data_IF_310967939543
#
_entry.id   IF_310967939543
#
_cell.length_a   1.000
_cell.length_b   1.000
_cell.length_c   1.000
_cell.angle_alpha   90.00
_cell.angle_beta   90.00
_cell.angle_gamma   90.00
#
_symmetry.space_group_name_H-M   'P 1'
#
loop_
_entity.id
_entity.type
_entity.pdbx_description
1 polymer ?
#
# COMPACT_ATOMS: atom_id res chain seq x y z
N UNK A 1 2.87 16.25 2.09
CA UNK A 1 1.37 16.33 1.89
C UNK A 1 0.78 14.89 1.23
N UNK A 2 -0.36 14.14 1.97
CA UNK A 2 -0.99 13.35 1.92
C UNK A 2 -1.49 13.01 0.71
N UNK A 3 -0.66 12.70 -0.55
CA UNK A 3 -1.20 12.43 -1.83
C UNK A 3 -2.01 11.49 -2.38
N UNK A 4 -1.87 10.53 -1.12
CA UNK A 4 -2.61 9.14 -1.47
C UNK A 4 -4.45 9.63 -1.39
N UNK A 5 -4.90 10.69 -0.33
CA UNK A 5 -6.06 11.05 -0.24
C UNK A 5 -6.19 12.07 -1.51
N UNK A 6 -5.83 12.23 -2.77
CA UNK A 6 -5.96 12.63 -3.76
C UNK A 6 -6.41 11.76 -5.02
N UNK A 7 -6.32 10.33 -4.56
CA UNK A 7 -6.39 8.90 -5.61
C UNK A 7 -7.89 8.39 -4.91
N UNK A 8 -8.21 7.55 -5.81
CA UNK A 8 -9.37 7.05 -5.21
C UNK A 8 -8.76 6.14 -4.28
N UNK A 9 -9.87 5.69 -3.19
CA UNK A 9 -9.49 4.70 -2.19
C UNK A 9 -9.66 2.97 -3.29
N UNK A 10 -9.35 2.80 -4.33
CA UNK A 10 -8.89 2.19 -5.18
C UNK A 10 -7.57 1.59 -4.93
N UNK A 11 -7.54 2.63 -5.25
CA UNK A 11 -5.61 2.95 -5.62
C UNK A 11 -4.74 2.43 -4.58
N UNK A 12 -5.41 3.05 -2.91
CA UNK A 12 -5.45 2.30 -1.65
C UNK A 12 -5.44 0.74 -1.65
N UNK A 13 -6.09 0.20 -2.22
CA UNK A 13 -6.58 -1.48 -2.10
C UNK A 13 -5.91 -1.58 -2.70
N UNK A 14 -5.35 -1.15 -3.79
CA UNK A 14 -4.45 -2.15 -4.93
C UNK A 14 -3.33 -2.05 -4.08
N UNK A 15 -2.32 -0.96 -3.71
CA UNK A 15 -1.27 -0.76 -2.89
C UNK A 15 -1.39 -1.43 -2.17
N UNK A 16 -2.07 -1.79 -1.37
CA UNK A 16 -2.52 -2.98 -0.20
C UNK A 16 -2.33 -4.01 -0.46
N UNK A 17 -2.69 -4.35 -1.47
CA UNK A 17 -3.05 -5.75 -1.97
C UNK A 17 -0.85 -6.50 -2.28
N UNK A 18 -0.75 -5.51 -3.06
CA UNK A 18 0.87 -5.93 -2.92
C UNK A 18 1.92 -5.82 -1.38
N UNK A 19 1.43 -5.00 -0.99
CA UNK A 19 1.95 -5.12 0.69
C UNK A 19 1.46 -6.79 1.11
N UNK A 20 0.23 -7.07 1.26
CA UNK A 20 0.10 -8.16 1.80
C UNK A 20 0.76 -9.42 0.74
N UNK A 21 0.94 -9.24 -0.10
CA UNK A 21 1.56 -10.00 -1.02
C UNK A 21 3.39 -10.54 -0.82
N UNK A 22 3.66 -8.87 -0.16
CA UNK A 22 4.87 -9.05 -0.14
C UNK A 22 5.44 -9.86 1.59
N UNK A 23 4.16 -9.21 2.43
CA UNK A 23 3.91 -10.09 3.50
C UNK A 23 4.23 -11.88 3.37
N UNK A 24 3.16 -11.73 3.07
CA UNK A 24 3.13 -13.58 2.80
C UNK A 24 4.50 -14.21 2.63
N UNK A 25 5.04 -13.61 0.94
CA UNK A 25 6.13 -13.92 0.51
C UNK A 25 7.47 -14.38 1.68
N UNK A 26 7.38 -12.47 2.63
CA UNK A 26 7.92 -13.43 3.90
C UNK A 26 7.73 -14.27 4.88
N UNK A 27 6.56 -14.95 5.01
CA UNK A 27 6.27 -15.95 5.76
C UNK A 27 4.79 -15.63 6.56
N UNK A 28 4.62 -14.36 6.75
CA UNK A 28 3.36 -13.77 7.69
C UNK A 28 2.42 -14.42 7.21
N UNK A 29 1.44 -14.35 8.40
CA UNK A 29 0.08 -15.35 8.11
C UNK A 29 -0.65 -13.74 7.78
N UNK A 30 -1.15 -13.74 6.48
CA UNK A 30 -2.46 -12.34 5.80
C UNK A 30 -3.67 -12.89 6.38
N UNK A 31 -4.57 -12.33 7.18
CA UNK A 31 -5.76 -12.88 7.39
C UNK A 31 -6.50 -12.23 5.67
N UNK A 32 -7.89 -13.29 5.21
CA UNK A 32 -8.46 -12.98 4.13
C UNK A 32 -9.17 -11.85 3.83
N UNK A 33 -9.76 -10.91 5.09
CA UNK A 33 -10.09 -9.85 5.13
C UNK A 33 -9.22 -8.76 4.36
N UNK A 34 -8.04 -8.58 4.49
CA UNK A 34 -7.20 -7.97 4.41
C UNK A 34 -7.29 -7.69 2.64
N UNK A 35 -7.72 -9.17 1.96
CA UNK A 35 -7.92 -9.33 0.94
C UNK A 35 -8.93 -8.37 -0.12
N UNK A 36 -9.99 -8.51 0.81
CA UNK A 36 -11.26 -7.50 0.35
C UNK A 36 -11.12 -5.90 -0.05
N UNK A 37 -11.74 -5.73 -1.08
CA UNK A 37 -11.70 -4.17 -1.55
C UNK A 37 -12.49 -3.65 -0.84
N UNK A 38 -13.67 -3.70 0.20
CA UNK A 38 -14.64 -3.29 1.12
C UNK A 38 -14.33 -3.44 2.51
N UNK A 39 -13.19 -4.02 2.50
CA UNK A 39 -12.60 -4.10 3.87
C UNK A 39 -11.72 -3.25 4.59
N UNK A 40 -11.58 -2.26 5.31
CA UNK A 40 -10.92 -0.96 5.86
C UNK A 40 -10.15 -1.26 7.06
N UNK A 41 -10.12 -2.20 7.57
CA UNK A 41 -9.41 -2.57 8.87
C UNK A 41 -10.84 -2.60 10.21
N UNK A 42 -10.60 -2.87 11.77
CA UNK A 42 -10.98 -3.49 12.16
C UNK A 42 -12.31 -2.13 13.10
N UNK A 43 -11.92 -0.95 12.55
CA UNK A 43 -12.58 0.51 13.50
C UNK A 43 -12.78 0.91 12.66
N UNK A 44 -12.82 1.35 11.34
CA UNK A 44 -13.89 2.21 10.34
C UNK A 44 -15.08 0.67 9.55
N UNK A 45 -15.77 1.50 9.05
CA UNK A 45 -16.96 1.13 8.44
C UNK A 45 -16.29 0.70 6.87
N UNK A 46 -16.95 -0.75 6.86
CA UNK A 46 -16.63 -0.99 4.99
C UNK A 46 -17.03 -0.03 3.85
N UNK A 47 -16.81 -0.35 3.16
CA UNK A 47 -17.43 -0.31 1.93
C UNK A 47 -18.62 -0.76 1.68
N UNK A 48 -19.75 -0.43 0.82
CA UNK A 48 -20.61 -1.32 0.29
C UNK A 48 -20.36 -2.21 -0.76
N UNK A 49 -19.97 -1.47 -1.82
CA UNK A 49 -19.25 -1.52 -2.91
C UNK A 49 -17.95 -0.78 -3.67
N UNK A 50 -16.74 -0.80 -3.22
CA UNK A 50 -16.10 0.05 -3.43
C UNK A 50 -15.59 0.26 -4.66
N UNK A 51 -15.65 0.94 -5.67
CA UNK A 51 -15.64 1.01 -7.26
C UNK A 51 -14.65 0.53 -8.02
N UNK A 52 -14.35 -0.49 -8.49
CA UNK A 52 -13.08 -0.69 -9.73
C UNK A 52 -12.61 0.26 -10.42
N UNK A 53 -11.02 0.13 -10.46
CA UNK A 53 -10.88 1.02 -11.51
C UNK A 53 -9.10 1.05 -12.06
N UNK A 54 -9.57 0.50 -13.54
CA UNK A 54 -7.71 0.77 -13.71
C UNK A 54 -6.86 1.42 -13.37
N UNK A 55 -5.99 0.75 -12.44
CA UNK A 55 -4.89 1.47 -11.90
C UNK A 55 -3.63 1.17 -13.05
N UNK A 56 -2.67 2.44 -13.06
CA UNK A 56 -1.69 2.43 -14.11
C UNK A 56 -0.26 1.86 -13.04
N UNK A 57 0.71 1.82 -13.80
CA UNK A 57 1.99 1.58 -12.97
C UNK A 57 2.56 2.71 -13.36
N UNK A 58 3.58 3.46 -12.24
CA UNK A 58 3.50 3.14 -10.83
C UNK A 58 2.15 3.89 -10.19
N UNK A 59 1.39 2.64 -9.09
CA UNK A 59 -0.12 3.41 -8.56
C UNK A 59 -0.03 4.65 -8.20
N UNK A 60 0.89 4.71 -7.74
CA UNK A 60 1.00 6.52 -7.27
C UNK A 60 1.98 7.46 -8.29
N UNK A 61 2.02 8.24 -9.15
CA UNK A 61 2.67 9.12 -9.92
C UNK A 61 3.86 9.40 -8.95
N UNK A 62 3.55 9.85 -7.74
CA UNK A 62 5.03 10.42 -6.60
C UNK A 62 5.49 9.14 -6.30
N UNK A 63 5.26 7.86 -6.46
CA UNK A 63 6.29 6.57 -6.56
C UNK A 63 7.48 6.38 -8.04
N UNK A 64 8.16 7.17 -7.18
CA UNK A 64 8.96 7.75 -8.69
C UNK A 64 10.67 7.36 -8.06
N UNK A 65 11.87 7.24 -8.37
CA UNK A 65 13.17 6.93 -7.80
C UNK A 65 13.13 7.82 -6.86
N UNK A 66 13.06 9.54 -6.92
CA UNK A 66 13.26 9.92 -6.18
C UNK A 66 12.35 10.00 -4.49
N UNK A 67 11.29 9.48 -4.74
CA UNK A 67 10.74 9.23 -3.55
C UNK A 67 11.20 8.07 -3.09
N UNK A 68 11.84 7.27 -3.99
CA UNK A 68 12.48 5.42 -3.18
C UNK A 68 13.65 5.40 -2.72
N UNK A 69 14.17 6.89 -3.06
CA UNK A 69 15.54 7.41 -2.54
C UNK A 69 15.26 7.78 -1.13
N UNK A 70 14.64 8.63 -1.19
CA UNK A 70 13.48 9.13 0.10
C UNK A 70 13.06 8.42 1.36
N UNK A 71 12.40 7.41 0.94
CA UNK A 71 11.92 6.25 1.53
C UNK A 71 13.29 5.52 2.12
N UNK A 72 14.45 5.22 1.22
CA UNK A 72 15.44 4.61 1.96
C UNK A 72 16.30 5.49 3.10
N UNK A 73 16.52 6.48 3.07
CA UNK A 73 17.24 7.24 3.77
C UNK A 73 16.55 7.30 4.76
N UNK A 74 15.27 7.96 4.73
CA UNK A 74 13.89 7.64 6.20
C UNK A 74 14.02 6.39 6.75
N UNK A 75 14.30 5.22 6.41
CA UNK A 75 14.85 3.90 7.14
C UNK A 75 16.34 4.19 7.40
N UNK A 76 17.49 4.44 6.79
CA UNK A 76 18.78 4.63 7.63
C UNK A 76 18.78 5.31 8.35
N UNK A 77 17.31 6.78 8.92
CA UNK A 77 17.47 7.86 9.22
C UNK A 77 17.12 6.86 10.68
N UNK A 78 16.21 5.24 10.62
CA UNK A 78 15.94 4.69 11.63
C UNK A 78 16.53 3.64 11.97
N UNK A 79 17.97 3.22 11.61
CA UNK A 79 19.25 2.73 11.94
C UNK A 79 18.62 1.10 11.22
N UNK A 80 17.53 1.51 10.32
CA UNK A 80 17.15 -0.21 9.50
C UNK A 80 17.74 0.17 8.09
N UNK A 81 18.81 -1.12 7.89
CA UNK A 81 19.75 -1.22 6.71
C UNK A 81 18.97 -2.32 5.81
N UNK A 82 18.65 -1.84 4.18
CA UNK A 82 18.24 -2.92 3.46
C UNK A 82 19.43 -3.23 3.00
N UNK A 83 19.53 -5.14 3.26
CA UNK A 83 20.56 -5.69 2.68
C UNK A 83 19.46 -5.79 1.17
N UNK A 84 20.64 -5.27 0.05
CA UNK A 84 20.28 -5.46 -1.35
C UNK A 84 21.04 -6.37 -2.04
#
# INVERSE_FOLDING_TARGET
MDYVFSYSPYHLFIYHVLVMEEMEKRGYNVSVEWKDKNYRGRTAEKYDNLKEEIVDSPIYKEHDIEYLDDCIENLRNKDIHLEV
#
